data_IF_175272951152
#
_entry.id   IF_175272951152
#
_cell.length_a   1.000
_cell.length_b   1.000
_cell.length_c   1.000
_cell.angle_alpha   90.00
_cell.angle_beta   90.00
_cell.angle_gamma   90.00
#
_symmetry.space_group_name_H-M   'P 1'
#
loop_
_entity.id
_entity.type
_entity.pdbx_description
1 polymer ?
#
# COMPACT_ATOMS: atom_id res chain seq x y z
N UNK A 1 -9.82 -17.20 5.67
CA UNK A 1 -8.40 -16.45 5.13
C UNK A 1 -8.41 -15.82 6.57
N UNK A 2 -7.70 -16.52 7.41
CA UNK A 2 -6.75 -16.00 8.77
C UNK A 2 -6.19 -14.65 8.45
N UNK A 3 -6.70 -13.78 8.90
CA UNK A 3 -5.62 -12.24 8.93
C UNK A 3 -5.84 -11.98 10.51
N UNK A 4 -4.55 -12.56 11.21
CA UNK A 4 -3.82 -12.99 12.15
C UNK A 4 -3.84 -11.46 12.63
N UNK A 5 -5.11 -10.48 13.10
CA UNK A 5 -5.05 -8.97 13.63
C UNK A 5 -3.91 -9.57 14.75
N UNK A 6 -3.37 -10.13 15.46
CA UNK A 6 -1.91 -10.22 16.16
C UNK A 6 -0.44 -9.20 15.42
N UNK A 7 -0.37 -8.69 16.22
CA UNK A 7 1.01 -7.75 16.21
C UNK A 7 1.93 -8.51 15.53
N UNK A 8 1.93 -8.90 13.76
CA UNK A 8 3.15 -9.09 13.42
C UNK A 8 4.73 -8.45 13.88
N UNK A 9 5.97 -9.11 14.04
CA UNK A 9 7.08 -8.79 13.67
C UNK A 9 8.03 -9.57 13.06
N UNK A 10 8.46 -8.43 11.99
CA UNK A 10 9.79 -8.68 10.90
C UNK A 10 10.61 -8.39 11.24
N UNK A 11 11.81 -9.23 11.66
CA UNK A 11 13.25 -9.07 12.23
C UNK A 11 14.15 -9.71 11.11
N UNK A 12 15.28 -8.94 11.07
CA UNK A 12 16.35 -9.55 9.92
C UNK A 12 17.44 -9.84 11.13
N UNK A 13 17.04 -11.27 11.58
CA UNK A 13 18.39 -11.96 11.79
C UNK A 13 18.69 -13.34 10.86
N UNK A 14 17.90 -13.74 10.05
CA UNK A 14 17.74 -14.39 8.44
C UNK A 14 16.48 -14.50 7.87
N UNK A 15 15.75 -13.35 7.36
CA UNK A 15 14.63 -13.14 7.13
C UNK A 15 13.72 -13.79 7.41
N UNK A 16 13.05 -14.35 8.63
CA UNK A 16 11.91 -15.14 9.31
C UNK A 16 11.14 -14.45 9.88
N UNK A 17 9.96 -14.28 9.59
CA UNK A 17 8.74 -14.08 10.50
C UNK A 17 8.60 -14.49 11.73
N UNK A 18 8.51 -14.15 12.68
CA UNK A 18 7.98 -14.55 14.50
C UNK A 18 7.26 -13.52 14.65
N UNK A 19 6.24 -14.09 15.61
CA UNK A 19 4.80 -13.42 15.97
C UNK A 19 4.80 -13.83 17.52
N UNK A 20 4.73 -13.31 18.52
CA UNK A 20 5.04 -13.63 19.73
C UNK A 20 3.03 -13.68 19.89
N UNK A 21 2.50 -14.62 20.17
CA UNK A 21 0.73 -14.50 20.57
C UNK A 21 0.32 -14.62 22.21
N UNK A 22 1.69 -15.13 22.68
CA UNK A 22 1.32 -15.91 24.16
C UNK A 22 1.37 -14.68 25.25
N UNK A 23 2.20 -13.80 25.17
CA UNK A 23 1.59 -11.95 26.56
C UNK A 23 1.36 -11.35 25.65
N UNK A 24 0.32 -10.58 26.74
CA UNK A 24 0.27 -9.41 25.99
C UNK A 24 1.22 -8.28 26.31
N UNK A 25 2.59 -8.92 27.23
CA UNK A 25 3.49 -8.07 26.68
C UNK A 25 4.50 -8.34 25.69
N UNK A 26 4.37 -9.46 24.86
CA UNK A 26 5.35 -10.17 23.77
C UNK A 26 4.90 -9.25 22.50
N UNK A 27 3.44 -9.14 22.58
CA UNK A 27 2.90 -9.01 21.47
C UNK A 27 3.15 -7.18 20.80
N UNK A 28 3.05 -7.01 21.87
CA UNK A 28 3.29 -4.98 21.48
C UNK A 28 4.51 -4.64 21.36
N UNK A 29 5.13 -5.27 22.54
CA UNK A 29 7.00 -4.65 22.83
C UNK A 29 7.80 -5.20 21.81
N UNK A 30 7.59 -6.02 21.30
CA UNK A 30 8.32 -6.69 20.13
C UNK A 30 7.86 -5.22 18.70
N UNK A 31 6.85 -5.37 18.42
CA UNK A 31 6.82 -4.19 17.30
C UNK A 31 8.17 -2.86 17.49
N UNK A 32 8.26 -3.09 18.57
CA UNK A 32 9.04 -1.48 19.09
C UNK A 32 10.30 -2.08 19.50
N UNK A 33 10.67 -3.07 19.23
CA UNK A 33 12.02 -4.32 19.67
C UNK A 33 12.89 -4.05 19.08
N UNK A 34 14.17 -4.65 19.12
CA UNK A 34 15.56 -4.31 18.74
C UNK A 34 15.94 -5.92 18.09
N UNK A 35 17.02 -5.82 17.07
CA UNK A 35 18.00 -6.76 17.23
C UNK A 35 19.10 -6.81 18.26
N UNK A 36 19.41 -7.49 19.41
CA UNK A 36 20.68 -7.27 20.12
C UNK A 36 21.93 -7.89 19.32
N UNK A 37 23.00 -7.82 20.42
CA UNK A 37 24.14 -8.14 19.92
C UNK A 37 24.60 -9.74 19.37
N UNK A 38 23.66 -10.28 19.88
CA UNK A 38 23.69 -11.92 19.79
C UNK A 38 22.29 -12.66 18.73
N UNK A 39 22.01 -11.30 17.78
CA UNK A 39 20.95 -11.13 16.62
C UNK A 39 19.44 -11.94 16.98
N UNK A 40 19.32 -11.85 18.42
CA UNK A 40 17.96 -12.22 18.69
C UNK A 40 17.11 -10.94 18.45
N UNK A 41 15.56 -11.22 18.75
CA UNK A 41 14.61 -10.07 18.68
C UNK A 41 14.32 -9.62 20.48
N UNK A 42 14.95 -8.63 20.88
CA UNK A 42 14.67 -8.38 22.02
C UNK A 42 13.28 -7.69 22.17
N UNK A 43 12.51 -8.23 23.20
CA UNK A 43 10.99 -6.71 23.48
C UNK A 43 11.85 -5.78 24.36
N UNK A 44 11.09 -4.66 23.64
CA UNK A 44 11.56 -2.76 24.26
C UNK A 44 11.16 -2.85 25.67
N UNK A 45 10.09 -3.74 26.42
CA UNK A 45 9.75 -3.65 27.57
C UNK A 45 10.37 -4.54 28.72
N UNK A 46 10.76 -5.49 28.71
CA UNK A 46 11.02 -6.37 29.32
C UNK A 46 12.54 -6.61 29.46
N UNK A 47 12.95 -6.53 27.85
CA UNK A 47 14.18 -7.30 27.53
C UNK A 47 14.25 -8.77 27.06
N UNK A 48 12.86 -9.33 27.26
CA UNK A 48 13.05 -10.96 26.58
C UNK A 48 13.51 -10.88 25.27
N UNK A 49 14.42 -12.47 24.90
CA UNK A 49 14.72 -12.02 23.42
C UNK A 49 14.52 -13.23 23.04
N UNK A 50 14.67 -13.73 21.80
CA UNK A 50 13.90 -14.53 20.92
C UNK A 50 14.58 -14.72 19.61
N UNK A 51 15.11 -15.96 18.97
CA UNK A 51 15.96 -16.44 18.58
C UNK A 51 14.80 -16.67 16.94
N UNK A 52 15.70 -16.54 15.87
CA UNK A 52 15.07 -17.45 14.59
C UNK A 52 14.07 -18.12 14.11
N UNK A 53 14.38 -19.10 15.25
CA UNK A 53 13.29 -20.21 15.44
C UNK A 53 11.64 -20.28 16.44
N UNK A 54 11.78 -18.51 16.83
CA UNK A 54 10.60 -18.44 17.85
C UNK A 54 10.75 -18.73 19.36
N UNK A 55 11.88 -19.56 19.38
CA UNK A 55 12.05 -20.21 20.87
C UNK A 55 12.90 -18.77 22.00
N UNK A 56 12.47 -18.66 22.83
CA UNK A 56 12.49 -17.90 24.20
C UNK A 56 14.40 -18.19 24.59
N UNK A 57 15.46 -17.46 23.92
CA UNK A 57 16.86 -17.46 24.64
C UNK A 57 16.90 -16.73 25.75
N UNK A 58 16.24 -15.46 26.23
CA UNK A 58 16.48 -15.21 27.29
C UNK A 58 15.76 -14.47 28.41
N UNK A 59 15.31 -14.63 29.41
CA UNK A 59 14.48 -13.53 30.07
C UNK A 59 15.15 -13.36 31.04
N UNK A 60 15.35 -11.73 31.43
CA UNK A 60 16.62 -10.92 31.97
C UNK A 60 15.56 -11.53 33.41
N UNK A 61 14.38 -11.37 34.27
CA UNK A 61 14.07 -11.32 35.11
C UNK A 61 14.11 -12.91 35.92
N UNK A 62 14.76 -14.10 35.04
CA UNK A 62 14.42 -15.37 35.81
C UNK A 62 15.55 -15.25 36.73
N UNK A 63 15.80 -16.27 37.28
CA UNK A 63 16.73 -16.63 38.44
C UNK A 63 17.34 -17.09 37.43
N UNK A 64 19.15 -17.40 37.35
CA UNK A 64 19.67 -18.56 35.85
C UNK A 64 19.63 -20.06 37.04
N UNK A 65 19.44 -20.31 38.12
CA UNK A 65 19.05 -21.57 38.92
C UNK A 65 17.89 -21.70 39.37
N UNK A 66 17.67 -22.92 39.80
CA UNK A 66 16.12 -23.43 40.42
C UNK A 66 14.96 -23.27 39.31
N UNK A 67 14.19 -23.19 39.91
CA UNK A 67 12.48 -23.67 38.92
C UNK A 67 12.51 -22.15 37.79
N UNK A 68 12.95 -21.03 38.20
CA UNK A 68 12.72 -20.08 37.14
C UNK A 68 13.97 -20.07 35.98
N UNK A 69 14.93 -20.94 36.38
CA UNK A 69 15.53 -20.89 35.07
C UNK A 69 15.00 -22.08 33.89
N UNK A 70 13.92 -22.69 34.22
CA UNK A 70 12.95 -23.50 33.61
C UNK A 70 12.31 -23.20 32.32
N UNK A 71 11.77 -21.46 33.05
CA UNK A 71 10.75 -20.36 32.21
C UNK A 71 11.12 -19.97 30.65
N UNK A 72 12.75 -19.79 30.41
CA UNK A 72 12.82 -19.98 28.99
C UNK A 72 12.60 -20.74 28.14
N UNK A 73 12.59 -22.41 28.77
CA UNK A 73 12.11 -23.43 28.13
C UNK A 73 11.13 -23.82 27.80
N UNK A 74 9.94 -22.82 28.02
CA UNK A 74 8.55 -23.13 28.29
C UNK A 74 8.19 -22.84 27.02
N UNK A 75 7.11 -23.56 26.37
CA UNK A 75 6.43 -22.93 25.06
C UNK A 75 5.69 -21.96 25.49
N UNK A 76 4.88 -21.67 26.31
CA UNK A 76 4.45 -20.54 26.66
C UNK A 76 4.81 -19.31 26.74
N UNK A 77 6.60 -19.09 26.52
CA UNK A 77 7.66 -18.46 26.48
C UNK A 77 8.16 -18.13 25.25
N UNK A 78 7.90 -19.11 24.02
CA UNK A 78 7.71 -19.31 23.00
C UNK A 78 7.27 -18.16 21.77
N UNK A 79 7.61 -17.70 20.85
CA UNK A 79 6.97 -16.81 20.27
C UNK A 79 6.65 -17.86 18.47
N UNK A 80 5.33 -17.81 18.05
CA UNK A 80 5.23 -18.39 16.80
C UNK A 80 5.95 -17.85 15.46
N UNK A 81 6.19 -19.07 14.56
CA UNK A 81 6.93 -18.89 13.75
C UNK A 81 5.93 -19.16 12.31
N UNK A 82 6.17 -18.48 11.48
CA UNK A 82 5.32 -18.71 10.44
C UNK A 82 6.49 -19.11 8.53
N UNK A 83 5.60 -20.04 8.28
CA UNK A 83 6.41 -19.80 7.04
C UNK A 83 6.50 -18.94 6.28
N UNK A 84 8.05 -18.54 5.32
CA UNK A 84 7.93 -17.03 5.00
C UNK A 84 8.75 -18.00 3.45
N UNK A 85 8.50 -16.43 2.67
CA UNK A 85 8.85 -16.67 1.25
C UNK A 85 9.77 -14.98 0.97
N UNK A 86 10.60 -15.27 0.48
CA UNK A 86 11.51 -13.60 -0.43
C UNK A 86 10.91 -14.14 -1.66
N UNK A 87 9.80 -13.28 -2.75
CA UNK A 87 10.37 -13.93 -4.05
C UNK A 87 10.22 -12.42 -4.57
N UNK A 88 10.97 -12.06 -5.95
CA UNK A 88 11.18 -10.92 -6.64
C UNK A 88 10.60 -9.28 -6.07
N UNK A 89 11.24 -9.38 -5.01
CA UNK A 89 11.48 -7.91 -4.11
C UNK A 89 10.17 -8.04 -3.08
N UNK A 90 9.34 -8.97 -2.82
CA UNK A 90 8.22 -8.97 -2.16
C UNK A 90 8.43 -10.00 -0.47
N UNK A 91 8.01 -9.80 0.35
CA UNK A 91 7.62 -10.77 1.53
C UNK A 91 6.61 -11.00 1.76
N UNK A 92 6.75 -13.04 1.55
CA UNK A 92 5.39 -13.56 1.41
C UNK A 92 5.01 -14.71 2.87
N UNK A 93 3.99 -14.17 3.37
CA UNK A 93 3.82 -15.09 4.95
C UNK A 93 2.28 -16.16 4.37
N UNK A 94 3.22 -17.30 4.82
CA UNK A 94 1.47 -18.31 5.41
C UNK A 94 0.95 -17.97 6.59
N UNK A 95 -0.11 -17.63 6.79
CA UNK A 95 -0.80 -17.10 8.08
C UNK A 95 -1.05 -17.77 8.78
N UNK A 96 -0.74 -19.41 8.80
CA UNK A 96 -0.82 -20.64 9.68
C UNK A 96 0.03 -21.11 10.05
N UNK A 97 0.46 -21.14 11.21
CA UNK A 97 1.30 -21.90 12.12
C UNK A 97 1.97 -23.47 11.77
N UNK A 98 1.13 -24.12 11.49
CA UNK A 98 0.67 -25.41 10.77
C UNK A 98 0.60 -25.74 9.25
N UNK A 99 0.88 -24.52 8.54
CA UNK A 99 1.01 -24.27 6.88
C UNK A 99 2.26 -24.59 6.57
N UNK A 100 3.50 -25.36 7.45
CA UNK A 100 4.18 -25.71 6.62
C UNK A 100 4.60 -26.43 5.56
N UNK A 101 4.10 -27.41 5.39
CA UNK A 101 4.01 -28.77 4.69
C UNK A 101 3.41 -27.89 2.91
N UNK A 102 2.03 -27.32 3.25
CA UNK A 102 1.24 -26.46 2.12
C UNK A 102 1.84 -25.40 1.69
N UNK A 103 2.54 -24.76 2.76
CA UNK A 103 3.31 -23.90 1.91
C UNK A 103 4.63 -23.88 1.39
N UNK A 104 5.03 -24.98 1.31
CA UNK A 104 6.62 -25.73 0.33
C UNK A 104 5.67 -26.42 -0.47
N UNK A 105 4.61 -26.44 -0.72
CA UNK A 105 4.25 -27.32 -1.90
C UNK A 105 3.27 -26.30 -2.57
N UNK A 106 3.09 -25.00 -1.98
CA UNK A 106 2.17 -23.61 -2.86
C UNK A 106 3.23 -23.17 -3.45
N UNK A 107 3.19 -22.95 -4.86
CA UNK A 107 3.55 -21.48 -5.74
C UNK A 107 3.14 -20.48 -4.98
N UNK A 108 4.28 -19.55 -4.53
CA UNK A 108 3.50 -18.45 -4.36
C UNK A 108 3.10 -17.26 -5.87
N UNK A 109 2.19 -16.20 -5.67
CA UNK A 109 1.59 -15.19 -6.66
C UNK A 109 2.56 -14.80 -6.87
N UNK A 110 3.19 -15.12 -8.42
CA UNK A 110 3.93 -14.28 -8.99
C UNK A 110 4.35 -13.37 -10.04
N UNK A 111 4.87 -12.12 -9.80
CA UNK A 111 4.72 -10.98 -10.91
C UNK A 111 5.26 -11.65 -12.20
N UNK A 112 4.31 -10.88 -13.00
CA UNK A 112 4.56 -11.66 -14.64
C UNK A 112 6.30 -11.08 -14.89
N UNK A 113 6.82 -12.31 -15.82
CA UNK A 113 7.80 -12.21 -16.92
C UNK A 113 8.73 -10.73 -16.98
N UNK A 114 7.50 -9.79 -17.83
CA UNK A 114 7.54 -8.48 -17.86
C UNK A 114 8.63 -7.90 -17.00
N UNK A 115 8.47 -8.04 -15.80
CA UNK A 115 9.06 -7.16 -14.30
C UNK A 115 10.76 -7.39 -14.86
N UNK A 116 11.25 -8.45 -14.81
CA UNK A 116 12.44 -8.98 -15.24
C UNK A 116 12.99 -8.51 -16.79
N UNK A 117 12.12 -8.10 -17.57
CA UNK A 117 12.00 -7.19 -18.95
C UNK A 117 13.26 -6.67 -18.79
N UNK A 118 14.08 -6.23 -19.76
CA UNK A 118 14.91 -4.33 -19.64
C UNK A 118 14.07 -3.76 -20.69
N UNK A 119 12.99 -4.61 -21.35
CA UNK A 119 12.28 -3.38 -22.09
C UNK A 119 10.87 -2.93 -21.12
N UNK A 120 10.92 -3.32 -20.32
CA UNK A 120 9.86 -2.63 -18.76
C UNK A 120 10.17 -1.64 -17.94
N UNK A 121 9.80 -0.59 -18.02
CA UNK A 121 9.78 0.21 -16.42
C UNK A 121 9.32 -0.59 -15.62
N UNK A 122 9.46 -0.57 -14.39
CA UNK A 122 8.75 -1.00 -13.27
C UNK A 122 8.87 -0.15 -11.80
N UNK A 123 7.30 -0.04 -11.43
CA UNK A 123 7.74 0.95 -9.96
C UNK A 123 7.17 -0.24 -9.04
N UNK A 124 6.87 -0.29 -7.54
CA UNK A 124 6.36 -0.65 -6.28
C UNK A 124 6.22 0.58 -5.77
N UNK A 125 4.67 0.39 -5.50
CA UNK A 125 4.08 1.14 -4.63
C UNK A 125 3.23 0.50 -3.10
N UNK A 126 3.54 0.83 -2.24
CA UNK A 126 2.70 0.09 -1.04
C UNK A 126 1.79 1.67 -0.11
N UNK A 127 0.23 1.30 -0.04
CA UNK A 127 -0.34 2.20 0.87
C UNK A 127 -1.19 1.63 1.78
N UNK A 128 -1.05 2.17 2.92
CA UNK A 128 -2.05 1.45 3.91
C UNK A 128 -3.50 2.42 3.66
N UNK A 129 -4.65 2.03 3.94
CA UNK A 129 -5.91 2.71 3.44
C UNK A 129 -6.74 2.40 4.78
N UNK A 130 -7.88 3.40 4.72
CA UNK A 130 -8.49 3.30 5.91
C UNK A 130 -9.83 2.64 5.52
N UNK A 131 -10.20 1.71 4.67
CA UNK A 131 -11.32 0.98 4.19
C UNK A 131 -11.15 -0.91 4.10
N UNK A 132 -12.05 -1.20 4.15
CA UNK A 132 -11.89 -2.67 4.43
C UNK A 132 -11.62 -3.26 3.34
N UNK A 133 -11.17 -5.19 3.39
CA UNK A 133 -10.57 -5.57 2.21
C UNK A 133 -11.27 -5.57 0.91
N UNK A 134 -12.83 -6.18 1.16
CA UNK A 134 -13.83 -5.63 0.79
C UNK A 134 -14.13 -5.15 -0.61
N UNK A 135 -13.84 -3.83 0.35
CA UNK A 135 -14.66 -2.86 -0.59
C UNK A 135 -13.41 -2.44 -1.27
N UNK A 136 -11.77 -2.23 -1.07
CA UNK A 136 -10.75 -2.60 -1.84
C UNK A 136 -10.61 -3.35 -3.05
N UNK A 137 -10.58 -4.42 -2.93
CA UNK A 137 -11.00 -5.45 -3.97
C UNK A 137 -12.12 -4.88 -4.72
N UNK A 138 -13.06 -5.09 -4.55
CA UNK A 138 -14.20 -4.45 -4.74
C UNK A 138 -13.76 -3.51 -5.98
N UNK A 139 -13.22 -2.34 -5.21
CA UNK A 139 -12.66 -0.99 -6.36
C UNK A 139 -11.64 -2.06 -7.00
N UNK A 140 -10.46 -2.68 -7.04
CA UNK A 140 -9.77 -3.25 -7.94
C UNK A 140 -10.21 -3.90 -8.69
N UNK A 141 -11.12 -4.51 -8.57
CA UNK A 141 -12.05 -5.19 -9.66
C UNK A 141 -13.29 -4.40 -10.89
N UNK A 142 -13.47 -3.48 -10.16
CA UNK A 142 -14.27 -2.61 -11.17
C UNK A 142 -13.16 -1.54 -12.13
N UNK A 143 -12.88 -1.93 -13.31
CA UNK A 143 -12.29 -1.09 -14.37
C UNK A 143 -12.97 0.47 -14.68
N UNK A 144 -14.54 0.35 -14.41
CA UNK A 144 -15.21 1.20 -14.61
C UNK A 144 -15.15 2.95 -14.29
N UNK A 145 -14.49 2.95 -13.25
CA UNK A 145 -14.02 4.15 -12.27
C UNK A 145 -13.05 4.55 -12.99
N UNK A 146 -12.05 4.24 -13.38
CA UNK A 146 -10.78 4.59 -13.84
C UNK A 146 -11.27 6.17 -14.71
N UNK A 147 -11.54 6.15 -15.59
CA UNK A 147 -12.31 7.40 -16.32
C UNK A 147 -12.60 8.38 -15.83
N UNK A 148 -13.56 8.62 -14.50
CA UNK A 148 -13.91 9.40 -13.99
C UNK A 148 -13.06 9.78 -12.72
N UNK A 149 -12.73 8.32 -11.31
CA UNK A 149 -12.19 9.00 -10.19
C UNK A 149 -10.46 9.55 -10.35
N UNK A 150 -10.30 9.14 -11.60
CA UNK A 150 -8.34 9.15 -12.04
C UNK A 150 -8.55 9.98 -13.27
N UNK A 151 -9.70 11.16 -13.36
CA UNK A 151 -9.71 11.82 -13.97
C UNK A 151 -8.31 13.10 -14.24
N UNK A 152 -7.10 12.91 -15.38
CA UNK A 152 -6.32 13.80 -15.29
C UNK A 152 -5.33 12.98 -14.79
N UNK A 153 -5.06 11.84 -14.17
CA UNK A 153 -4.39 11.36 -13.41
C UNK A 153 -3.43 10.44 -14.38
N UNK A 154 -4.58 9.17 -14.40
CA UNK A 154 -4.14 7.61 -15.15
C UNK A 154 -5.68 7.41 -16.25
N UNK A 155 -6.88 8.30 -16.18
CA UNK A 155 -8.14 8.27 -16.80
C UNK A 155 -8.71 9.92 -17.55
N UNK A 156 -9.39 9.74 -18.41
CA UNK A 156 -10.41 10.60 -19.05
C UNK A 156 -11.64 10.63 -19.03
N UNK A 157 -12.79 11.20 -18.69
CA UNK A 157 -13.56 11.61 -18.59
C UNK A 157 -14.71 10.88 -20.06
N UNK A 158 -13.98 11.65 -20.86
CA UNK A 158 -14.27 12.08 -22.40
C UNK A 158 -14.03 10.13 -23.03
N UNK A 159 -13.54 9.12 -22.62
CA UNK A 159 -13.28 8.15 -22.91
C UNK A 159 -13.90 7.49 -22.01
N UNK A 160 -14.92 7.17 -21.59
CA UNK A 160 -15.45 6.19 -21.00
C UNK A 160 -16.75 5.50 -22.00
N UNK A 161 -16.81 4.23 -21.56
CA UNK A 161 -17.41 4.00 -22.74
C UNK A 161 -18.09 2.64 -21.80
N UNK A 162 -19.07 1.37 -22.96
CA UNK A 162 -19.20 0.30 -22.49
C UNK A 162 -17.99 -0.67 -22.20
N UNK A 163 -18.09 -1.12 -20.94
CA UNK A 163 -16.82 -2.77 -20.90
C UNK A 163 -17.36 -3.91 -20.77
N UNK A 164 -17.64 -4.99 -22.29
CA UNK A 164 -18.31 -5.66 -22.30
C UNK A 164 -17.36 -6.92 -21.69
N UNK A 165 -16.91 -7.22 -20.48
CA UNK A 165 -15.89 -8.12 -19.91
C UNK A 165 -17.08 -9.32 -20.51
N UNK A 166 -16.40 -10.53 -20.17
CA UNK A 166 -15.90 -12.21 -20.45
C UNK A 166 -15.45 -12.91 -19.09
N UNK A 167 -16.07 -13.55 -18.59
CA UNK A 167 -15.73 -13.94 -17.41
C UNK A 167 -14.36 -15.37 -17.94
N UNK A 168 -13.78 -15.86 -17.99
CA UNK A 168 -12.96 -17.11 -18.85
C UNK A 168 -13.17 -17.91 -17.81
N UNK A 169 -12.45 -18.10 -16.61
CA UNK A 169 -12.80 -18.94 -15.27
C UNK A 169 -13.65 -18.21 -14.08
N UNK A 170 -13.66 -19.49 -13.32
CA UNK A 170 -14.25 -18.68 -11.53
C UNK A 170 -13.79 -20.06 -10.76
N UNK A 171 -13.23 -19.96 -9.76
CA UNK A 171 -13.65 -21.13 -8.88
C UNK A 171 -12.67 -20.61 -7.50
N UNK A 172 -12.44 -21.40 -6.67
CA UNK A 172 -11.91 -21.30 -4.93
C UNK A 172 -10.78 -21.01 -5.19
N UNK A 173 -9.85 -21.03 -6.17
CA UNK A 173 -8.66 -19.77 -6.47
C UNK A 173 -8.69 -18.70 -7.06
N UNK A 174 -9.70 -18.38 -7.22
CA UNK A 174 -10.11 -16.84 -7.99
C UNK A 174 -11.04 -16.70 -9.06
N UNK A 175 -10.78 -16.24 -9.92
CA UNK A 175 -11.38 -15.66 -11.08
C UNK A 175 -10.41 -15.20 -12.40
N UNK A 176 -11.00 -15.34 -13.72
CA UNK A 176 -10.02 -14.64 -14.84
C UNK A 176 -11.43 -13.92 -15.81
N UNK A 177 -10.86 -12.91 -17.11
CA UNK A 177 -11.90 -12.92 -17.78
C UNK A 177 -11.03 -11.40 -18.55
N UNK A 178 -11.37 -10.99 -19.77
CA UNK A 178 -11.11 -9.92 -20.34
C UNK A 178 -12.32 -9.13 -21.17
N UNK A 179 -12.01 -8.27 -21.65
CA UNK A 179 -12.70 -7.62 -22.79
C UNK A 179 -12.02 -7.91 -24.35
N UNK A 180 -12.96 -7.76 -25.19
CA UNK A 180 -12.59 -7.52 -26.34
C UNK A 180 -11.98 -6.26 -27.58
N UNK A 181 -12.22 -5.59 -26.40
CA UNK A 181 -11.70 -3.96 -27.31
C UNK A 181 -10.03 -3.47 -27.22
N UNK A 182 -9.84 -2.34 -27.63
CA UNK A 182 -8.95 -1.70 -27.55
C UNK A 182 -8.74 -0.67 -26.78
N UNK A 183 -8.41 -0.25 -25.41
CA UNK A 183 -7.31 -1.12 -24.78
C UNK A 183 -7.99 -2.51 -24.44
N UNK A 184 -7.14 -3.92 -24.93
CA UNK A 184 -7.73 -4.97 -24.16
C UNK A 184 -7.40 -4.40 -22.93
N UNK A 185 -8.32 -5.13 -21.77
CA UNK A 185 -8.37 -4.97 -20.47
C UNK A 185 -8.44 -7.29 -20.20
N UNK A 186 -7.51 -7.13 -19.09
CA UNK A 186 -7.40 -8.45 -18.44
C UNK A 186 -7.42 -8.53 -17.20
N UNK A 187 -8.30 -8.75 -16.51
CA UNK A 187 -8.19 -9.22 -15.11
C UNK A 187 -8.19 -10.32 -14.79
N UNK A 188 -7.28 -10.76 -13.24
CA UNK A 188 -7.45 -11.93 -12.76
C UNK A 188 -7.79 -11.61 -11.72
N UNK A 189 -8.33 -12.23 -10.62
CA UNK A 189 -7.88 -12.36 -8.81
C UNK A 189 -7.43 -13.95 -8.98
N UNK A 190 -6.56 -13.67 -8.29
CA UNK A 190 -6.01 -14.93 -7.70
C UNK A 190 -5.97 -14.67 -6.04
N UNK A 191 -7.04 -16.13 -5.17
CA UNK A 191 -6.94 -15.73 -4.41
C UNK A 191 -6.30 -16.14 -3.17
N UNK A 192 -5.63 -15.82 -1.90
CA UNK A 192 -6.67 -14.51 -1.35
C UNK A 192 -6.22 -13.03 -1.62
N UNK A 193 -5.42 -12.56 -2.17
CA UNK A 193 -5.40 -10.95 -2.35
C UNK A 193 -4.59 -11.00 -3.50
N UNK A 194 -4.83 -11.14 -4.16
CA UNK A 194 -3.36 -10.77 -5.63
C UNK A 194 -4.55 -10.61 -6.93
N UNK A 195 -4.81 -9.61 -6.95
CA UNK A 195 -5.49 -8.69 -8.24
C UNK A 195 -4.57 -8.17 -9.64
N UNK A 196 -4.25 -8.95 -10.70
CA UNK A 196 -3.61 -8.87 -11.37
C UNK A 196 -4.27 -8.31 -13.14
N UNK A 197 -4.24 -7.18 -13.71
CA UNK A 197 -4.40 -6.21 -14.41
C UNK A 197 -3.62 -6.49 -15.88
N UNK A 198 -3.89 -6.76 -16.92
CA UNK A 198 -2.89 -6.69 -17.95
C UNK A 198 -4.16 -5.38 -18.67
N UNK A 199 -3.26 -4.58 -19.13
CA UNK A 199 -4.02 -3.42 -20.56
C UNK A 199 -3.02 -3.70 -21.51
N UNK A 200 -3.74 -3.75 -22.44
CA UNK A 200 -2.77 -4.10 -24.14
C UNK A 200 -3.55 -2.93 -24.68
N UNK A 201 -2.47 -1.82 -25.42
CA UNK A 201 -3.11 -0.79 -26.38
C UNK A 201 -2.38 -0.72 -27.60
N UNK A 202 -3.34 -1.49 -28.52
CA UNK A 202 -2.61 -1.05 -30.16
C UNK A 202 -2.72 0.16 -30.39
N UNK A 203 -1.15 0.80 -30.82
CA UNK A 203 -1.24 2.38 -30.57
C UNK A 203 -0.64 2.32 -32.43
N UNK A 204 -1.02 3.03 -32.98
CA UNK A 204 0.23 3.45 -34.02
C UNK A 204 0.55 5.22 -33.83
N UNK A 205 1.71 4.94 -34.10
CA UNK A 205 3.13 6.21 -33.86
C UNK A 205 3.29 6.64 -35.79
N UNK A 206 2.83 8.26 -35.67
CA UNK A 206 3.78 8.19 -37.14
C UNK A 206 4.91 8.08 -37.73
N UNK A 207 5.86 8.05 -36.53
CA UNK A 207 7.04 7.93 -37.19
C UNK A 207 7.59 5.79 -36.75
N UNK A 208 6.86 5.63 -35.63
CA UNK A 208 7.51 4.27 -35.19
C UNK A 208 6.40 2.95 -35.80
N UNK A 209 5.15 3.49 -36.50
CA UNK A 209 4.60 2.79 -36.64
C UNK A 209 3.11 1.97 -35.98
N UNK A 210 3.09 1.01 -36.28
CA UNK A 210 2.13 -0.01 -35.35
C UNK A 210 3.16 -0.12 -33.82
N UNK A 211 2.68 -0.20 -32.24
CA UNK A 211 2.77 -0.41 -31.56
C UNK A 211 2.13 -1.48 -30.72
N UNK A 212 2.75 -1.91 -29.17
CA UNK A 212 2.05 -2.28 -28.80
C UNK A 212 2.46 -1.69 -27.59
N UNK A 213 1.99 -0.88 -26.62
CA UNK A 213 1.75 -0.68 -25.31
C UNK A 213 0.81 -1.75 -24.18
N UNK A 214 2.05 -2.22 -23.26
CA UNK A 214 1.24 -3.22 -22.22
C UNK A 214 1.74 -2.32 -21.12
N UNK A 215 0.62 -2.30 -20.00
CA UNK A 215 0.90 -2.12 -18.89
C UNK A 215 0.21 -3.45 -17.93
N UNK A 216 1.13 -3.37 -16.82
CA UNK A 216 0.19 -4.63 -15.60
C UNK A 216 0.85 -3.72 -14.16
N UNK A 217 -0.67 -4.18 -14.30
CA UNK A 217 -0.82 -3.74 -12.24
C UNK A 217 -1.25 -4.72 -11.72
N UNK A 218 -0.27 -5.30 -11.14
CA UNK A 218 -0.01 -6.51 -10.29
C UNK A 218 -0.23 -5.77 -8.56
N UNK A 219 -1.59 -6.01 -8.19
CA UNK A 219 -2.05 -5.31 -6.53
C UNK A 219 -2.40 -6.68 -5.76
N UNK A 220 -1.20 -6.39 -4.26
CA UNK A 220 -1.47 -7.46 -3.03
C UNK A 220 -2.38 -6.78 -2.29
N UNK A 221 -3.20 -7.06 -1.54
CA UNK A 221 -3.92 -6.40 -1.10
C UNK A 221 -4.62 -7.14 0.65
N UNK A 222 -3.41 -6.57 1.47
CA UNK A 222 -3.81 -7.74 2.58
C UNK A 222 -4.50 -6.89 3.75
N UNK A 223 -5.61 -7.72 4.46
CA UNK A 223 -6.82 -7.31 5.25
C UNK A 223 -5.42 -7.24 6.37
N UNK A 224 -5.21 -5.52 7.43
CA UNK A 224 -4.68 -5.19 8.20
C UNK A 224 -5.58 -5.43 9.55
N UNK A 225 -6.59 -4.65 9.55
CA UNK A 225 -7.50 -4.93 10.52
C UNK A 225 -9.03 -4.55 10.13
N UNK A 226 -10.24 -4.49 10.49
CA UNK A 226 -11.61 -4.26 10.48
C UNK A 226 -11.43 -2.94 9.67
N UNK A 227 -12.14 -2.42 8.77
CA UNK A 227 -12.06 -1.27 7.80
C UNK A 227 -10.41 -0.69 7.75
N UNK A 228 -9.48 -1.81 7.41
CA UNK A 228 -8.02 -0.90 6.87
C UNK A 228 -7.28 -2.06 6.31
N UNK A 229 -6.71 -1.80 5.20
CA UNK A 229 -6.25 -2.97 4.51
C UNK A 229 -4.74 -2.27 3.82
N UNK A 230 -3.92 -3.21 3.64
CA UNK A 230 -2.29 -2.62 2.79
C UNK A 230 -2.40 -2.92 1.62
N UNK A 231 -2.26 -1.78 0.81
CA UNK A 231 -2.32 -2.11 -0.85
C UNK A 231 -1.05 -1.84 -1.63
N UNK A 232 -0.14 -2.83 -2.27
CA UNK A 232 1.01 -3.35 -2.51
C UNK A 232 1.06 -3.43 -3.95
N UNK A 233 1.03 -2.46 -4.94
CA UNK A 233 1.26 -2.31 -6.62
C UNK A 233 2.29 -2.45 -6.97
N UNK A 234 2.53 -3.78 -7.58
CA UNK A 234 3.59 -3.17 -8.46
C UNK A 234 3.24 -3.37 -10.26
N UNK A 235 3.49 -2.24 -10.69
CA UNK A 235 2.97 -2.16 -11.92
C UNK A 235 4.52 -2.04 -13.22
N UNK A 236 4.24 -2.74 -14.45
CA UNK A 236 5.40 -2.58 -15.35
C UNK A 236 4.43 -1.80 -16.70
N UNK A 237 5.40 -1.36 -17.22
CA UNK A 237 5.22 -0.67 -18.84
C UNK A 237 6.21 -0.31 -19.70
N UNK A 238 5.98 -0.88 -21.08
CA UNK A 238 7.20 -1.04 -21.99
C UNK A 238 7.22 0.53 -22.36
N UNK A 239 6.47 1.50 -22.19
CA UNK A 239 6.26 2.59 -22.84
C UNK A 239 6.67 3.67 -22.05
N UNK A 240 6.89 4.88 -22.72
CA UNK A 240 7.64 5.45 -22.34
C UNK A 240 8.67 5.91 -21.11
N UNK A 241 9.58 5.00 -20.80
CA UNK A 241 10.67 4.76 -20.52
C UNK A 241 11.31 5.70 -19.64
N UNK A 242 11.95 6.46 -20.80
CA UNK A 242 12.65 7.92 -20.15
C UNK A 242 11.82 8.73 -18.85
N UNK A 243 10.72 8.91 -18.98
CA UNK A 243 9.77 9.10 -17.51
C UNK A 243 9.56 8.48 -16.49
N UNK A 244 10.21 7.03 -16.59
CA UNK A 244 9.50 6.47 -15.23
C UNK A 244 10.96 6.24 -14.57
N UNK A 245 10.78 5.75 -12.97
CA UNK A 245 12.26 4.97 -12.84
C UNK A 245 12.38 3.74 -13.08
N UNK A 246 13.67 3.36 -12.82
CA UNK A 246 13.71 1.72 -12.87
C UNK A 246 15.31 2.13 -13.06
N UNK A 247 16.00 0.81 -13.08
CA UNK A 247 17.41 0.20 -13.04
C UNK A 247 18.03 1.04 -14.04
N UNK A 248 18.09 1.41 -15.18
CA UNK A 248 18.77 2.25 -16.22
C UNK A 248 19.24 3.27 -15.87
N UNK A 249 20.70 3.37 -16.21
CA UNK A 249 21.31 4.57 -15.89
C UNK A 249 20.76 5.97 -16.56
N UNK A 250 20.00 5.92 -17.78
CA UNK A 250 19.16 6.87 -18.48
C UNK A 250 17.62 7.12 -17.69
N UNK A 251 17.70 6.68 -16.70
CA UNK A 251 16.08 6.66 -16.24
C UNK A 251 16.40 7.45 -14.75
N UNK A 252 16.21 9.12 -14.90
CA UNK A 252 16.92 10.11 -14.02
C UNK A 252 15.76 10.47 -13.42
N UNK A 253 14.20 9.94 -14.03
CA UNK A 253 13.08 10.07 -12.76
C UNK A 253 13.10 9.51 -11.76
N UNK A 254 13.25 9.87 -10.35
CA UNK A 254 12.95 9.46 -9.13
C UNK A 254 12.20 8.89 -8.72
N UNK A 255 12.23 7.84 -7.61
CA UNK A 255 11.05 6.62 -7.95
C UNK A 255 9.78 7.39 -7.02
N UNK A 256 10.53 8.42 -5.96
CA UNK A 256 9.38 8.93 -5.32
C UNK A 256 8.29 10.45 -6.15
N UNK A 257 8.63 10.14 -7.63
CA UNK A 257 7.74 11.17 -8.62
C UNK A 257 7.10 10.07 -8.88
N UNK A 258 7.09 9.03 -9.27
CA UNK A 258 6.56 8.17 -9.49
C UNK A 258 5.27 8.09 -8.70
N UNK A 259 5.30 8.10 -7.70
CA UNK A 259 4.68 7.89 -6.24
C UNK A 259 3.20 8.65 -5.93
N UNK A 260 3.69 10.59 -6.20
CA UNK A 260 3.06 11.10 -6.44
C UNK A 260 1.79 10.62 -7.30
N UNK A 261 1.90 10.69 -8.38
CA UNK A 261 0.76 10.61 -9.24
C UNK A 261 0.32 9.27 -9.04
N UNK A 262 0.69 7.90 -8.04
CA UNK A 262 0.24 6.78 -7.51
C UNK A 262 -0.36 7.04 -6.19
N UNK A 263 -0.21 8.27 -5.74
CA UNK A 263 -1.04 8.55 -4.39
C UNK A 263 -2.07 9.23 -5.00
N UNK A 264 -2.34 9.99 -5.65
CA UNK A 264 -3.23 10.11 -6.23
C UNK A 264 -4.22 9.58 -6.61
N UNK A 265 -4.11 8.30 -7.45
CA UNK A 265 -4.92 7.45 -7.88
C UNK A 265 -5.99 7.28 -6.32
N UNK A 266 -4.74 6.64 -5.69
CA UNK A 266 -5.84 6.49 -4.15
C UNK A 266 -6.00 7.26 -3.43
N UNK A 267 -6.03 8.40 -3.92
CA UNK A 267 -6.76 10.01 -2.95
C UNK A 267 -7.89 9.77 -3.62
N UNK A 268 -8.23 9.63 -4.96
CA UNK A 268 -9.34 10.10 -6.09
C UNK A 268 -10.25 8.60 -5.40
N UNK A 269 -9.99 7.32 -4.86
CA UNK A 269 -10.78 6.24 -4.43
C UNK A 269 -11.09 6.37 -2.77
N UNK A 270 -10.24 7.25 -2.16
CA UNK A 270 -10.42 6.77 -0.65
C UNK A 270 -11.68 7.49 -0.21
N UNK A 271 -12.54 8.74 -0.68
CA UNK A 271 -13.80 9.42 0.04
C UNK A 271 -14.98 8.70 -0.57
N UNK A 272 -14.75 8.14 -1.86
CA UNK A 272 -15.66 7.46 -2.38
C UNK A 272 -15.76 6.07 -1.82
N UNK A 273 -14.94 5.58 -1.32
CA UNK A 273 -15.00 4.21 -0.77
C UNK A 273 -15.37 4.20 0.92
N UNK A 274 -15.11 5.23 1.45
CA UNK A 274 -15.60 5.60 2.42
C UNK A 274 -16.97 5.64 2.93
N UNK A 275 -17.45 6.61 1.43
CA UNK A 275 -19.00 6.80 1.81
C UNK A 275 -19.28 4.95 1.45
N UNK A 276 -18.88 4.55 0.45
CA UNK A 276 -19.40 3.12 0.22
C UNK A 276 -19.71 1.94 1.56
N UNK A 277 -18.31 2.24 2.12
CA UNK A 277 -18.13 1.75 3.68
C UNK A 277 -19.05 2.02 4.66
N UNK A 278 -19.68 3.51 5.10
CA UNK A 278 -20.74 4.11 5.58
C UNK A 278 -21.91 3.69 5.27
N UNK A 279 -22.50 3.14 3.95
CA UNK A 279 -23.61 2.77 3.65
C UNK A 279 -24.17 1.19 3.87
N UNK A 280 -23.26 0.47 3.43
CA UNK A 280 -22.59 -1.41 4.07
C UNK A 280 -22.85 -0.93 5.41
N UNK A 281 -21.78 -0.53 6.01
CA UNK A 281 -21.83 -0.67 7.35
C UNK A 281 -23.94 -0.36 8.22
N UNK A 282 -24.11 0.83 7.76
CA UNK A 282 -25.44 1.16 8.04
C UNK A 282 -26.44 -0.06 7.50
N UNK A 283 -26.53 -0.50 6.53
CA UNK A 283 -27.27 -1.20 5.98
C UNK A 283 -27.09 -3.06 7.00
N UNK A 284 -25.66 -3.05 7.20
CA UNK A 284 -25.70 -4.70 8.43
C UNK A 284 -26.39 -3.70 9.16
N UNK A 285 -26.24 -2.93 10.15
CA UNK A 285 -26.93 -2.70 11.69
C UNK A 285 -28.25 -2.83 11.37
N UNK A 286 -28.79 -2.22 10.25
CA UNK A 286 -30.24 -2.20 10.46
C UNK A 286 -30.57 -3.73 10.03
N UNK A 287 -30.16 -4.27 9.00
CA UNK A 287 -31.03 -5.89 8.85
C UNK A 287 -30.41 -6.80 9.68
N UNK A 288 -29.05 -6.70 10.92
CA UNK A 288 -28.79 -7.64 11.00
C UNK A 288 -27.91 -9.09 10.49
N UNK A 289 -27.67 -8.37 9.00
CA UNK A 289 -27.42 -9.43 7.68
C UNK A 289 -25.91 -9.53 7.33
N UNK A 290 -25.86 -10.39 6.53
CA UNK A 290 -24.21 -10.15 6.45
C UNK A 290 -24.54 -9.07 4.43
N UNK A 291 -23.73 -8.24 4.64
CA UNK A 291 -23.46 -7.44 3.12
C UNK A 291 -23.66 -8.35 1.83
N UNK A 292 -22.56 -9.39 1.92
CA UNK A 292 -22.71 -9.99 0.66
C UNK A 292 -23.88 -10.85 0.28
N UNK A 293 -24.59 -11.64 1.33
CA UNK A 293 -25.93 -12.28 1.19
C UNK A 293 -26.77 -11.00 0.72
N UNK A 294 -26.76 -9.97 1.02
CA UNK A 294 -27.85 -8.92 0.17
C UNK A 294 -27.57 -7.90 -0.61
N UNK A 295 -25.76 -8.64 -1.01
CA UNK A 295 -25.14 -7.75 -2.36
C UNK A 295 -26.30 -7.23 -3.62
N UNK A 296 -26.54 -7.74 -3.72
CA UNK A 296 -27.87 -7.75 -4.85
C UNK A 296 -28.97 -6.81 -4.88
N UNK A 297 -28.82 -6.51 -3.59
CA UNK A 297 -30.12 -6.10 -2.86
C UNK A 297 -29.95 -4.83 -2.96
N UNK A 298 -28.75 -4.42 -2.09
CA UNK A 298 -28.50 -3.33 -1.40
C UNK A 298 -27.42 -2.08 -3.02
N UNK A 299 -26.70 -2.95 -3.84
CA UNK A 299 -26.56 -2.36 -5.15
C UNK A 299 -27.10 -2.74 -6.15
N UNK A 300 -26.50 -1.79 -7.38
CA UNK A 300 -27.15 -1.75 -8.64
C UNK A 300 -26.18 -1.83 -9.60
N UNK A 301 -25.88 -3.06 -10.31
CA UNK A 301 -25.04 -3.17 -11.08
C UNK A 301 -25.13 -3.78 -12.83
N UNK A 302 -26.33 -3.04 -13.07
CA UNK A 302 -26.59 -3.37 -14.24
C UNK A 302 -26.03 -3.78 -15.81
N UNK A 303 -24.80 -3.59 -15.69
CA UNK A 303 -24.05 -3.75 -17.02
C UNK A 303 -22.77 -4.72 -16.67
N UNK A 304 -22.30 -5.10 -18.30
CA UNK A 304 -20.68 -6.02 -18.31
C UNK A 304 -20.10 -5.56 -17.44
N UNK A 305 -19.31 -4.59 -16.90
CA UNK A 305 -18.47 -3.79 -16.43
C UNK A 305 -18.66 -4.18 -14.40
N UNK A 306 -19.48 -4.73 -14.75
CA UNK A 306 -19.92 -5.36 -13.03
C UNK A 306 -19.32 -6.52 -12.73
N UNK A 307 -19.44 -6.90 -13.71
CA UNK A 307 -18.97 -8.62 -14.10
C UNK A 307 -17.57 -9.19 -12.78
N UNK A 308 -17.21 -8.64 -12.73
CA UNK A 308 -15.81 -8.73 -11.61
C UNK A 308 -16.24 -8.47 -10.47
N UNK A 309 -16.72 -7.26 -10.09
CA UNK A 309 -17.03 -7.22 -8.85
C UNK A 309 -18.11 -8.41 -8.24
N UNK A 310 -19.04 -8.73 -9.22
CA UNK A 310 -20.24 -9.98 -8.93
C UNK A 310 -19.41 -10.96 -8.68
N UNK A 311 -18.20 -11.22 -9.52
CA UNK A 311 -17.66 -12.19 -9.36
C UNK A 311 -16.70 -12.90 -8.05
N UNK A 312 -16.14 -11.28 -7.58
CA UNK A 312 -15.38 -11.43 -6.37
C UNK A 312 -16.60 -11.24 -5.14
N UNK A 313 -17.88 -10.66 -4.83
CA UNK A 313 -18.71 -10.73 -4.23
C UNK A 313 -18.76 -12.59 -4.54
N UNK A 314 -19.22 -12.72 -5.28
CA UNK A 314 -19.99 -14.15 -4.97
C UNK A 314 -18.74 -15.37 -4.46
N UNK A 315 -17.10 -14.88 -4.85
CA UNK A 315 -16.10 -15.38 -4.51
C UNK A 315 -16.25 -15.59 -3.06
N UNK A 316 -16.19 -14.29 -2.53
CA UNK A 316 -16.22 -13.78 -0.84
C UNK A 316 -16.92 -14.49 -0.57
N UNK A 317 -18.49 -14.76 -0.67
CA UNK A 317 -19.31 -15.34 0.10
C UNK A 317 -19.21 -16.80 -0.19
N UNK A 318 -18.93 -17.17 -1.13
CA UNK A 318 -18.77 -18.82 -1.18
C UNK A 318 -17.06 -19.54 -0.66
N UNK A 319 -16.32 -18.97 -0.85
CA UNK A 319 -15.21 -19.57 -0.11
C UNK A 319 -14.14 -18.57 0.83
N UNK A 320 -14.60 -17.64 1.02
CA UNK A 320 -13.95 -16.35 1.91
C UNK A 320 -14.65 -16.24 3.48
N UNK A 321 -15.57 -16.98 3.60
CA UNK A 321 -16.58 -16.35 4.35
C UNK A 321 -17.46 -15.17 4.58
N UNK A 322 -17.47 -14.35 3.31
CA UNK A 322 -17.81 -13.08 3.31
C UNK A 322 -17.31 -12.35 3.87
N UNK A 323 -16.22 -12.36 4.90
CA UNK A 323 -14.91 -11.66 5.20
C UNK A 323 -14.04 -12.53 5.89
N UNK A 324 -12.10 -11.46 6.25
CA UNK A 324 -11.36 -12.30 6.47
C UNK A 324 -11.49 -12.71 7.99
N UNK A 325 -11.00 -13.59 8.55
CA UNK A 325 -11.08 -13.93 9.65
C UNK A 325 -10.44 -13.19 10.70
N UNK A 326 -11.01 -12.64 11.61
CA UNK A 326 -10.42 -11.49 12.70
C UNK A 326 -9.92 -11.99 13.95
N UNK A 327 -9.11 -11.87 14.57
CA UNK A 327 -9.01 -11.68 16.41
C UNK A 327 -10.40 -11.06 16.74
N UNK A 328 -11.01 -12.15 17.56
CA UNK A 328 -11.75 -11.29 18.53
C UNK A 328 -13.11 -11.11 17.33
N UNK A 329 -13.90 -10.17 18.61
CA UNK A 329 -15.31 -9.54 17.95
C UNK A 329 -15.06 -8.77 17.23
N UNK A 330 -15.61 -8.84 15.37
CA UNK A 330 -15.51 -7.50 14.29
C UNK A 330 -16.61 -6.61 15.07
N UNK A 331 -17.98 -7.08 15.03
CA UNK A 331 -19.30 -6.63 15.76
C UNK A 331 -19.00 -5.19 16.18
N UNK A 332 -18.05 -5.04 17.04
CA UNK A 332 -17.75 -4.29 17.94
C UNK A 332 -16.82 -3.09 17.97
N UNK A 333 -16.05 -3.23 17.09
CA UNK A 333 -15.29 -2.11 16.35
C UNK A 333 -15.65 -0.69 15.60
N UNK A 334 -15.32 0.09 15.99
CA UNK A 334 -15.32 1.23 15.19
C UNK A 334 -14.35 1.25 13.78
N UNK A 335 -14.72 0.89 12.36
CA UNK A 335 -14.00 1.15 11.42
C UNK A 335 -13.45 2.74 11.31
N UNK A 336 -12.44 2.82 10.93
CA UNK A 336 -11.73 3.91 10.57
C UNK A 336 -12.59 4.84 9.58
N UNK A 337 -13.35 4.62 8.72
CA UNK A 337 -14.42 5.03 7.83
C UNK A 337 -15.27 5.85 8.21
N UNK A 338 -15.86 5.52 9.91
CA UNK A 338 -17.17 6.33 10.23
C UNK A 338 -16.41 7.22 11.27
N UNK A 339 -15.11 7.30 11.96
CA UNK A 339 -14.56 8.07 12.31
C UNK A 339 -13.60 9.50 12.14
N UNK A 340 -12.91 9.06 10.87
CA UNK A 340 -11.89 9.87 10.72
C UNK A 340 -12.32 10.88 9.43
N UNK A 341 -12.09 12.00 9.62
CA UNK A 341 -12.58 13.16 8.76
C UNK A 341 -11.33 12.78 7.38
N UNK A 342 -12.14 13.60 6.39
CA UNK A 342 -11.39 13.51 4.61
C UNK A 342 -9.56 13.78 5.14
N UNK A 343 -9.21 14.57 6.11
CA UNK A 343 -8.33 14.94 5.97
C UNK A 343 -6.89 14.24 6.74
N UNK A 344 -7.55 13.23 7.66
CA UNK A 344 -7.08 11.58 8.00
C UNK A 344 -7.15 10.64 6.87
N UNK A 345 -8.25 10.90 6.30
CA UNK A 345 -8.51 9.73 5.11
C UNK A 345 -7.56 9.61 4.10
N UNK A 346 -6.96 10.74 3.89
CA UNK A 346 -5.86 11.52 2.74
C UNK A 346 -4.60 11.74 3.17
N UNK A 347 -4.42 10.78 4.74
CA UNK A 347 -2.81 11.21 5.33
C UNK A 347 -1.86 10.55 4.60
N UNK A 348 -1.20 11.05 3.53
CA UNK A 348 0.01 9.86 3.05
C UNK A 348 0.96 10.14 3.53
N UNK A 349 1.34 10.54 4.56
CA UNK A 349 2.65 10.69 5.61
C UNK A 349 2.21 9.37 6.42
N UNK A 350 1.41 9.33 6.78
CA UNK A 350 1.49 7.87 7.98
C UNK A 350 1.04 6.91 7.22
N UNK A 351 0.11 6.69 5.64
CA UNK A 351 -0.22 5.62 5.12
C UNK A 351 1.23 4.96 4.30
N UNK A 352 1.77 6.09 3.91
CA UNK A 352 2.89 5.87 2.87
C UNK A 352 4.53 6.44 2.83
N UNK A 353 4.41 7.43 3.49
CA UNK A 353 5.39 8.77 3.38
C UNK A 353 7.09 7.81 4.17
N UNK A 354 6.22 7.73 5.79
CA UNK A 354 7.24 7.23 6.68
C UNK A 354 7.59 6.07 6.22
N UNK A 355 7.16 5.19 5.51
CA UNK A 355 7.39 3.73 5.30
C UNK A 355 8.16 3.76 4.02
N UNK A 356 7.77 4.62 2.91
CA UNK A 356 8.88 4.49 1.81
C UNK A 356 10.36 5.50 1.78
N UNK A 357 11.21 4.91 2.00
CA UNK A 357 12.17 5.03 2.19
C UNK A 357 12.64 6.32 1.02
N UNK A 358 12.53 5.91 -0.03
CA UNK A 358 12.69 6.94 -1.34
C UNK A 358 11.25 8.48 -1.02
N UNK A 359 10.44 7.87 -0.51
CA UNK A 359 9.31 9.70 -0.40
C UNK A 359 9.72 10.13 0.80
N UNK A 360 10.33 8.92 1.87
CA UNK A 360 10.96 9.64 3.16
C UNK A 360 11.82 10.84 2.84
N UNK A 361 12.96 9.78 2.53
CA UNK A 361 14.37 10.70 1.97
C UNK A 361 14.21 12.09 1.27
N UNK A 362 13.33 12.09 0.23
CA UNK A 362 12.83 13.17 -0.44
C UNK A 362 12.21 14.41 0.24
N UNK A 363 11.27 13.59 1.28
CA UNK A 363 10.45 14.65 2.09
C UNK A 363 11.46 15.62 2.91
N UNK A 364 12.43 14.53 3.53
CA UNK A 364 13.56 15.04 4.64
C UNK A 364 14.29 16.11 3.65
N UNK A 365 14.45 15.92 2.76
CA UNK A 365 15.91 16.52 1.98
C UNK A 365 14.88 17.97 1.54
N UNK A 366 13.79 17.82 1.08
CA UNK A 366 13.11 18.94 0.87
C UNK A 366 12.37 19.63 1.95
N UNK A 367 12.26 19.24 3.25
CA UNK A 367 12.50 19.91 4.56
C UNK A 367 13.46 20.86 5.04
N UNK A 368 14.98 20.08 4.60
CA UNK A 368 15.87 20.72 5.05
C UNK A 368 16.32 21.61 4.42
N UNK A 369 16.26 21.59 3.05
CA UNK A 369 16.76 22.79 1.59
C UNK A 369 15.33 23.55 2.27
N UNK A 370 14.41 23.60 2.42
CA UNK A 370 13.21 24.75 3.32
C UNK A 370 13.93 25.35 4.27
N UNK A 371 14.83 24.77 5.33
CA UNK A 371 14.85 25.59 6.21
C UNK A 371 16.51 26.66 6.10
N UNK A 372 17.24 25.77 5.31
CA UNK A 372 18.48 26.36 4.56
C UNK A 372 17.90 27.58 3.86
N UNK A 373 16.89 27.83 2.94
CA UNK A 373 16.72 28.88 1.96
C UNK A 373 16.42 29.77 3.10
N UNK A 374 15.23 29.52 4.21
CA UNK A 374 14.38 30.21 4.88
C UNK A 374 15.84 31.05 5.73
N UNK A 375 17.15 30.10 6.46
CA UNK A 375 17.99 30.63 6.85
C UNK A 375 19.00 31.75 5.92
N UNK A 376 18.80 31.53 4.89
CA UNK A 376 19.21 32.33 3.63
C UNK A 376 18.99 33.54 3.54
N UNK A 377 17.74 33.28 3.53
CA UNK A 377 16.82 34.82 2.81
C UNK A 377 16.57 35.53 4.46
N UNK A 378 16.81 35.09 5.77
CA UNK A 378 16.90 35.43 7.11
C UNK A 378 18.19 37.09 6.69
N UNK A 379 19.36 35.63 6.57
CA UNK A 379 20.54 36.24 6.47
C UNK A 379 21.09 37.53 5.48
N UNK A 380 20.28 37.22 4.20
CA UNK A 380 20.47 38.27 3.29
C UNK A 380 19.59 39.66 3.84
N UNK A 381 18.31 39.45 4.08
CA UNK A 381 17.71 40.49 4.48
C UNK A 381 18.37 40.90 5.33
N UNK A 382 18.63 40.39 6.80
CA UNK A 382 19.53 41.54 7.85
C UNK A 382 20.95 41.70 7.69
N UNK A 383 21.38 41.45 5.94
CA UNK A 383 23.33 42.18 5.67
C UNK A 383 22.47 42.92 4.78
N UNK A 384 21.49 43.36 4.52
CA UNK A 384 21.31 44.22 3.08
C UNK A 384 21.38 45.77 2.94
N UNK A 385 21.17 46.07 4.79
CA UNK A 385 21.55 47.38 4.69
C UNK A 385 23.02 47.75 5.13
N UNK A 386 23.81 47.07 5.17
CA UNK A 386 25.00 46.77 5.77
C UNK A 386 26.09 47.49 4.53
N UNK A 387 26.50 47.08 3.47
CA UNK A 387 27.14 47.70 2.79
C UNK A 387 27.15 49.01 2.54
N UNK A 388 28.07 49.57 2.11
CA UNK A 388 27.63 50.88 1.51
C UNK A 388 27.52 51.54 0.37
N UNK A 389 27.73 50.57 -0.47
CA UNK A 389 27.55 50.40 -2.61
C UNK A 389 26.09 49.92 -2.45
N UNK A 390 25.26 51.05 -3.16
CA UNK A 390 23.76 50.50 -3.10
C UNK A 390 24.07 49.27 -4.56
N UNK A 391 24.34 48.83 -5.38
CA UNK A 391 24.30 47.99 -6.35
C UNK A 391 24.70 46.67 -5.35
N UNK A 392 25.39 46.74 -4.09
CA UNK A 392 25.19 45.15 -3.23
C UNK A 392 24.23 45.42 -2.38
N UNK A 393 23.58 46.34 -2.20
CA UNK A 393 22.29 46.15 -1.71
C UNK A 393 21.48 45.81 -2.22
N UNK A 394 20.96 46.20 -3.79
CA UNK A 394 20.51 45.28 -4.44
C UNK A 394 20.74 44.04 -4.67
N UNK A 395 21.47 43.59 -4.75
CA UNK A 395 21.76 42.27 -5.24
C UNK A 395 21.80 41.16 -3.72
N UNK A 396 22.06 41.67 -2.28
CA UNK A 396 21.21 40.99 -1.10
C UNK A 396 19.88 41.05 -1.15
N UNK A 397 19.30 42.18 -1.42
CA UNK A 397 17.76 42.34 -1.27
C UNK A 397 17.36 40.86 -2.67
N UNK A 398 17.69 41.12 -3.62
CA UNK A 398 17.04 40.14 -4.72
C UNK A 398 17.66 38.45 -4.14
N UNK A 399 19.24 38.31 -4.04
CA UNK A 399 18.97 36.80 -3.08
C UNK A 399 18.05 36.94 -2.13
N UNK A 400 18.04 37.45 -1.02
CA UNK A 400 16.85 37.22 -0.18
C UNK A 400 15.41 36.87 -0.82
N UNK A 401 15.04 37.34 -2.17
CA UNK A 401 13.38 37.09 -2.46
C UNK A 401 13.56 35.97 -3.46
N UNK A 402 14.77 35.53 -4.22
CA UNK A 402 15.40 34.22 -4.62
C UNK A 402 15.05 33.09 -3.76
N UNK A 403 15.73 33.33 -2.40
CA UNK A 403 16.37 32.40 -1.46
C UNK A 403 14.60 31.79 -1.03
N UNK A 404 13.73 32.85 -0.62
CA UNK A 404 12.59 33.22 -0.24
C UNK A 404 11.69 32.04 -1.21
N UNK A 405 11.55 32.84 -2.44
CA UNK A 405 11.00 31.65 -3.75
C UNK A 405 11.44 29.87 -3.54
N UNK A 406 12.52 29.70 -3.38
CA UNK A 406 13.12 28.73 -3.73
C UNK A 406 12.74 27.60 -2.16
N UNK A 407 12.66 28.71 -1.11
CA UNK A 407 11.74 27.95 -0.10
C UNK A 407 10.70 27.61 0.26
N UNK A 408 10.04 28.77 -0.95
CA UNK A 408 8.62 28.17 -0.58
C UNK A 408 8.14 27.15 -1.67
N UNK A 409 9.02 26.79 -3.01
CA UNK A 409 9.20 26.25 -3.91
C UNK A 409 9.12 24.19 -3.19
N UNK A 410 10.11 24.59 -2.45
CA UNK A 410 10.35 23.11 -1.40
C UNK A 410 9.33 22.67 -0.18
N UNK A 411 8.83 23.85 0.28
CA UNK A 411 7.81 23.53 1.30
C UNK A 411 5.95 23.31 0.68
N UNK A 412 5.81 23.28 -1.19
CA UNK A 412 5.00 23.45 -1.93
C UNK A 412 4.96 21.61 -2.36
N UNK A 413 6.38 21.02 -2.73
CA UNK A 413 6.76 20.26 -2.93
C UNK A 413 6.82 18.94 -1.91
N UNK A 414 7.32 19.37 -0.48
CA UNK A 414 6.98 18.46 0.85
C UNK A 414 5.51 18.87 0.72
N UNK A 415 4.51 18.60 0.68
CA UNK A 415 3.31 18.67 1.26
C UNK A 415 2.35 17.74 0.13
N UNK A 416 3.38 17.05 -1.17
CA UNK A 416 2.38 15.92 -1.73
C UNK A 416 2.84 14.78 -1.14
N UNK A 417 4.36 14.73 -0.15
CA UNK A 417 4.31 13.85 0.66
C UNK A 417 3.42 13.61 2.16
N UNK A 418 2.51 14.73 2.42
CA UNK A 418 1.92 14.31 3.73
C UNK A 418 0.35 14.49 3.37
N UNK A 419 -0.26 15.67 2.87
CA UNK A 419 -1.69 15.65 2.48
C UNK A 419 -1.73 16.77 1.17
N UNK A 420 -2.84 16.11 0.55
CA UNK A 420 -3.33 16.96 -0.86
C UNK A 420 -4.73 16.87 -0.90
N UNK A 421 -5.13 17.79 -0.78
CA UNK A 421 -6.90 17.59 -0.98
C UNK A 421 -6.93 16.93 -2.50
N UNK A 422 -8.26 16.16 -2.50
CA UNK A 422 -8.77 15.57 -3.61
C UNK A 422 -9.95 16.06 -3.71
N UNK A 423 -10.35 16.65 -4.76
CA UNK A 423 -12.10 17.08 -5.20
C UNK A 423 -12.29 16.95 -6.49
N UNK A 424 -12.98 15.93 -6.95
CA UNK A 424 -13.34 15.40 -7.39
C UNK A 424 -13.83 16.56 -8.98
N UNK A 425 -14.93 17.43 -8.57
CA UNK A 425 -15.21 18.42 -9.11
C UNK A 425 -14.72 19.63 -9.60
N UNK A 426 -13.30 19.49 -8.96
CA UNK A 426 -12.68 20.78 -9.03
C UNK A 426 -11.62 20.59 -10.36
N UNK A 427 -11.20 18.99 -10.32
CA UNK A 427 -10.38 18.61 -11.23
C UNK A 427 -11.73 18.76 -12.81
N UNK A 428 -11.41 20.24 -12.95
CA UNK A 428 -11.40 20.19 -14.94
C UNK A 428 -10.58 19.41 -15.73
#
# INVERSE_FOLDING_TARGET
MTSDSSNLVLFRANFDLIVSTTMICISVCTQEGRIDETGCLQCSYHGWSFDGSGACTRIPQAAPEGPEARAVRSPKACAIKFPTLISQGLFFVWPDENGWEKAMATKPPMLPKEFEDPAFSTVTIQRDLYYGYDTLMENVSDPSHIEFAHHKVTGRRDRARPLPFKMESSGAWGYSGSNSGNPRITATFEAPCYALNKIEIDTKLPIFGDQKWVIWICSFNIPMAPGKTRSIVCSARNFFQFTMPGKAWWQLVPRWYEHWTSNLVYDGDMIVLQGQEKIFLSASKESSADINQQYTKLTFTPTQADRFVLAFRAWLRKFGNSQPDWFGSPSQETLPSTVLSKREMLDRYEQHTLKCSSCKGAYNTFQTLQKIFMGATVAFCATAGIPADVQFRVLLAAAALVSAAVAYAFYALQSNFVFVDYVHAEID
#
